data_IF_672513775016
#
_entry.id   IF_672513775016
#
_cell.length_a   1.000
_cell.length_b   1.000
_cell.length_c   1.000
_cell.angle_alpha   90.00
_cell.angle_beta   90.00
_cell.angle_gamma   90.00
#
_symmetry.space_group_name_H-M   'P 1'
#
loop_
_entity.id
_entity.type
_entity.pdbx_description
1 polymer ?
#
# COMPACT_ATOMS: atom_id res chain seq x y z
N UNK A 1 20.58 2.81 11.69
CA UNK A 1 20.02 1.73 12.72
C UNK A 1 19.16 1.06 12.08
N UNK A 2 19.59 -0.04 12.21
CA UNK A 2 19.28 -1.90 11.27
C UNK A 2 18.50 -2.72 11.96
N UNK A 3 17.28 -2.96 11.43
CA UNK A 3 16.53 -3.99 12.10
C UNK A 3 16.42 -5.13 10.95
N UNK A 4 17.13 -6.15 11.36
CA UNK A 4 17.86 -7.51 10.89
C UNK A 4 16.41 -8.07 10.64
N UNK A 5 15.70 -8.44 8.89
CA UNK A 5 14.56 -8.99 8.79
C UNK A 5 15.21 -10.62 9.25
N UNK A 6 14.89 -11.46 9.70
CA UNK A 6 13.97 -12.31 10.66
C UNK A 6 12.73 -12.76 9.23
N UNK A 7 13.08 -13.79 8.43
CA UNK A 7 12.24 -14.64 7.68
C UNK A 7 11.70 -15.60 9.10
N UNK A 8 10.48 -15.62 9.46
CA UNK A 8 9.67 -16.59 10.25
C UNK A 8 8.59 -17.20 9.13
N UNK A 9 9.73 -18.51 8.64
CA UNK A 9 8.50 -19.55 8.10
C UNK A 9 7.72 -20.38 9.42
N UNK A 10 6.80 -19.97 9.48
CA UNK A 10 5.95 -21.01 11.03
C UNK A 10 4.60 -20.34 10.79
N UNK A 11 3.89 -20.93 10.06
CA UNK A 11 1.93 -21.00 10.74
C UNK A 11 2.47 -20.86 12.10
N UNK A 12 1.51 -19.74 12.66
CA UNK A 12 1.39 -19.51 14.24
C UNK A 12 -0.15 -19.49 14.80
N UNK A 13 -0.64 -20.39 15.73
CA UNK A 13 -2.04 -20.59 15.96
C UNK A 13 -2.62 -18.88 16.57
N UNK A 14 -3.72 -18.97 16.01
CA UNK A 14 -4.77 -17.94 16.75
C UNK A 14 -4.92 -17.61 18.20
N UNK A 15 -4.24 -16.42 18.58
CA UNK A 15 -3.58 -16.15 20.22
C UNK A 15 -4.69 -15.00 20.52
N UNK A 16 -5.59 -15.61 21.14
CA UNK A 16 -6.75 -14.64 22.13
C UNK A 16 -5.94 -13.87 22.98
N UNK A 17 -5.95 -12.34 22.51
CA UNK A 17 -4.84 -11.78 23.33
C UNK A 17 -4.29 -10.03 23.12
N UNK A 18 -3.85 -10.47 21.67
CA UNK A 18 -3.66 -8.92 21.11
C UNK A 18 -5.03 -7.75 20.91
N UNK A 19 -4.32 -6.43 21.30
CA UNK A 19 -4.91 -5.56 21.31
C UNK A 19 -5.62 -5.71 19.93
N UNK A 20 -6.79 -4.84 19.82
CA UNK A 20 -7.87 -4.58 17.71
C UNK A 20 -7.24 -4.12 17.28
N UNK A 21 -6.29 -3.18 17.65
CA UNK A 21 -5.50 -2.34 16.95
C UNK A 21 -4.14 -2.74 16.67
N UNK A 22 -3.79 -3.98 16.51
CA UNK A 22 -2.59 -4.91 15.73
C UNK A 22 -2.72 -5.56 15.40
N UNK A 23 -3.80 -6.12 14.49
CA UNK A 23 -4.02 -7.48 13.94
C UNK A 23 -3.44 -7.30 12.71
N UNK A 24 -2.41 -8.74 12.39
CA UNK A 24 -2.02 -8.69 11.50
C UNK A 24 -2.54 -9.50 10.55
N UNK A 25 -2.74 -10.18 9.21
CA UNK A 25 -2.94 -10.77 8.20
C UNK A 25 -2.25 -11.18 7.26
N UNK A 26 -1.92 -12.13 7.14
CA UNK A 26 -0.51 -12.43 5.84
C UNK A 26 -1.84 -13.33 4.77
N UNK A 27 -1.99 -12.91 3.69
CA UNK A 27 -2.64 -13.86 2.50
C UNK A 27 -1.74 -14.11 1.55
N UNK A 28 -1.21 -14.92 1.01
CA UNK A 28 -0.69 -14.82 -0.23
C UNK A 28 0.03 -13.77 -0.97
N UNK A 29 1.05 -12.95 -0.44
CA UNK A 29 1.81 -11.93 -0.67
C UNK A 29 1.19 -10.96 -0.27
N UNK A 30 0.21 -10.78 1.05
CA UNK A 30 -0.01 -9.42 0.81
C UNK A 30 -0.44 -9.47 2.89
N UNK A 31 0.16 -8.49 2.93
CA UNK A 31 0.36 -8.38 4.73
C UNK A 31 -1.20 -7.55 4.72
N UNK A 32 -1.98 -7.41 5.23
CA UNK A 32 -2.91 -6.26 6.19
C UNK A 32 -2.80 -5.23 7.53
N UNK A 33 -2.78 -4.19 7.60
CA UNK A 33 -2.48 -4.05 8.89
C UNK A 33 -3.91 -3.31 8.93
N UNK A 34 -4.49 -3.25 10.47
CA UNK A 34 -5.59 -2.32 11.27
C UNK A 34 -5.11 -1.68 12.35
N UNK A 35 -5.40 -0.46 12.26
CA UNK A 35 -5.00 0.17 14.07
C UNK A 35 -6.21 1.37 14.08
N UNK A 36 -6.26 2.28 15.24
CA UNK A 36 -7.48 2.92 15.97
C UNK A 36 -7.45 4.54 14.58
N UNK A 37 -5.67 4.30 14.46
CA UNK A 37 -5.45 5.78 13.62
C UNK A 37 -5.61 5.50 12.19
N UNK A 38 -5.00 4.02 11.38
CA UNK A 38 -4.90 4.08 10.70
C UNK A 38 -5.36 2.66 9.74
N UNK A 39 -5.37 2.17 8.68
CA UNK A 39 -5.39 0.61 7.84
C UNK A 39 -4.91 0.82 6.75
N UNK A 40 -4.18 -0.68 6.45
CA UNK A 40 -3.23 -0.66 4.97
C UNK A 40 -3.07 -1.93 4.69
N UNK A 41 -2.73 -2.11 3.53
CA UNK A 41 -2.51 -3.07 2.66
C UNK A 41 -0.56 -3.08 2.38
N UNK A 42 -0.26 -4.48 2.44
CA UNK A 42 1.42 -4.53 2.05
C UNK A 42 1.38 -5.70 0.75
N UNK A 43 1.73 -5.22 -0.58
CA UNK A 43 1.90 -6.61 -1.18
C UNK A 43 3.22 -6.61 -1.80
N UNK A 44 3.45 -7.77 -1.86
CA UNK A 44 5.17 -8.51 -2.64
C UNK A 44 4.55 -8.64 -3.70
N UNK A 45 3.20 -8.32 -4.76
CA UNK A 45 2.83 -9.30 -5.91
C UNK A 45 2.55 -7.87 -6.85
N UNK A 46 2.98 -6.94 -6.96
CA UNK A 46 2.71 -5.92 -7.46
C UNK A 46 3.64 -5.87 -9.05
N UNK A 47 2.87 -5.63 -9.85
CA UNK A 47 3.29 -5.61 -11.37
C UNK A 47 3.56 -4.34 -12.18
N UNK A 48 4.77 -4.15 -12.36
CA UNK A 48 5.17 -2.47 -13.17
C UNK A 48 4.41 -2.80 -14.76
N UNK A 49 4.01 -4.09 -15.23
CA UNK A 49 3.35 -4.03 -16.58
C UNK A 49 2.25 -3.54 -16.40
N UNK A 50 1.64 -2.93 -17.83
CA UNK A 50 -0.08 -2.57 -17.70
C UNK A 50 -0.40 -3.12 -18.94
N UNK A 51 -0.57 -4.87 -18.83
CA UNK A 51 -0.90 -5.65 -19.36
C UNK A 51 -0.51 -5.69 -21.00
N UNK A 52 0.13 -4.64 -21.64
CA UNK A 52 0.77 -4.90 -23.26
C UNK A 52 2.30 -4.61 -23.09
N UNK A 53 3.19 -5.09 -21.99
CA UNK A 53 4.82 -4.59 -21.56
C UNK A 53 5.13 -3.51 -21.66
N UNK A 54 3.97 -2.08 -21.88
CA UNK A 54 4.04 -0.85 -21.61
C UNK A 54 3.87 -0.66 -19.74
N UNK A 55 5.24 0.07 -19.23
CA UNK A 55 4.76 0.15 -17.80
C UNK A 55 5.00 1.98 -17.49
N UNK A 56 4.90 2.30 -16.79
CA UNK A 56 5.32 4.12 -15.75
C UNK A 56 6.50 4.00 -15.57
N UNK A 57 7.25 5.23 -16.24
CA UNK A 57 8.60 5.28 -15.80
C UNK A 57 8.71 5.16 -14.21
N UNK A 58 9.98 4.27 -13.79
CA UNK A 58 10.19 4.02 -12.39
C UNK A 58 10.78 5.31 -11.44
N UNK A 59 11.02 5.98 -10.57
CA UNK A 59 11.28 6.72 -9.74
C UNK A 59 12.69 6.53 -9.53
N UNK A 60 13.67 7.49 -9.91
CA UNK A 60 14.77 7.33 -10.27
C UNK A 60 15.87 6.52 -9.31
N UNK A 61 15.46 6.78 -7.87
CA UNK A 61 16.23 6.40 -6.43
C UNK A 61 15.57 5.01 -5.83
N UNK A 62 14.72 4.68 -6.62
CA UNK A 62 13.41 3.46 -5.76
C UNK A 62 14.41 2.63 -6.14
N UNK A 63 14.34 1.23 -4.65
CA UNK A 63 15.13 0.32 -4.85
C UNK A 63 14.85 -0.76 -5.40
N UNK A 64 15.82 -1.47 -6.56
CA UNK A 64 15.54 -2.51 -7.34
C UNK A 64 14.95 -3.70 -6.70
N UNK A 65 15.36 -4.38 -5.89
CA UNK A 65 14.44 -5.13 -5.05
C UNK A 65 12.93 -4.85 -4.17
N UNK A 66 12.76 -3.47 -4.45
CA UNK A 66 11.28 -3.23 -4.37
C UNK A 66 10.34 -2.82 -4.76
N UNK A 67 10.55 -3.58 -6.15
CA UNK A 67 9.98 -3.09 -7.40
C UNK A 67 8.46 -4.23 -7.30
N UNK A 68 8.57 -5.06 -6.81
CA UNK A 68 7.63 -5.81 -6.95
C UNK A 68 6.20 -5.91 -5.44
N UNK A 69 6.83 -4.84 -4.56
CA UNK A 69 6.38 -3.93 -3.84
C UNK A 69 5.29 -2.94 -3.95
N UNK A 70 4.27 -2.73 -3.69
CA UNK A 70 3.40 -2.08 -3.62
C UNK A 70 2.85 -1.78 -1.71
N UNK A 71 2.48 -0.39 -1.40
CA UNK A 71 1.72 0.28 -0.09
C UNK A 71 1.10 0.61 0.16
N UNK A 72 -0.48 0.68 0.78
CA UNK A 72 -1.49 0.79 0.23
C UNK A 72 -2.45 1.72 1.58
N UNK A 73 -2.08 2.29 2.67
CA UNK A 73 -2.56 2.80 3.79
C UNK A 73 -3.83 4.09 3.54
N UNK A 74 -4.50 3.49 4.30
CA UNK A 74 -5.58 4.93 4.10
C UNK A 74 -5.83 5.05 5.67
N UNK A 75 -5.32 6.54 5.43
CA UNK A 75 -5.72 7.35 6.87
C UNK A 75 -7.02 8.22 6.69
N UNK A 76 -7.64 7.78 8.11
CA UNK A 76 -8.67 7.93 8.85
C UNK A 76 -8.65 9.34 8.99
N UNK A 77 -10.16 9.91 8.10
CA UNK A 77 -10.81 9.70 8.08
C UNK A 77 -11.38 9.41 6.56
N UNK A 78 -10.80 9.41 5.57
CA UNK A 78 -10.85 9.96 4.15
C UNK A 78 -9.90 9.91 3.06
N UNK A 79 -9.26 9.52 3.65
CA UNK A 79 -7.37 9.58 2.44
C UNK A 79 -7.07 8.23 2.38
N UNK A 80 -6.79 7.69 0.65
CA UNK A 80 -5.84 6.59 0.36
C UNK A 80 -4.93 7.27 -0.54
N UNK A 81 -4.11 6.35 -0.24
CA UNK A 81 -3.34 6.53 -0.38
C UNK A 81 -2.50 5.05 -1.28
N UNK A 82 -1.59 4.69 -2.50
CA UNK A 82 -1.03 4.04 -3.03
C UNK A 82 0.36 4.53 -3.62
N UNK A 83 1.36 3.85 -2.90
CA UNK A 83 2.78 3.90 -3.20
C UNK A 83 3.16 2.38 -3.95
N UNK A 84 3.78 2.67 -5.45
CA UNK A 84 4.83 1.64 -5.86
C UNK A 84 6.07 2.54 -6.48
N UNK A 85 6.42 1.62 -7.06
CA UNK A 85 8.02 1.59 -7.71
C UNK A 85 8.08 2.98 -8.88
N UNK A 86 6.40 3.31 -9.39
CA UNK A 86 6.33 3.79 -10.74
C UNK A 86 5.11 5.33 -10.62
N UNK A 87 4.49 5.04 -9.40
CA UNK A 87 3.51 6.02 -9.10
C UNK A 87 3.21 6.31 -7.63
N UNK A 88 2.82 7.49 -7.06
CA UNK A 88 1.83 7.24 -6.21
C UNK A 88 0.68 8.21 -6.20
N UNK A 89 -0.71 7.24 -5.94
CA UNK A 89 -1.45 7.96 -6.28
C UNK A 89 -2.09 8.27 -4.27
N UNK A 90 -2.90 9.33 -4.89
CA UNK A 90 -3.88 9.98 -3.48
C UNK A 90 -5.64 9.91 -3.68
N UNK A 91 -6.00 9.31 -3.24
CA UNK A 91 -7.69 9.27 -3.38
C UNK A 91 -7.94 10.16 -1.61
N UNK A 92 -8.83 11.33 -2.07
CA UNK A 92 -9.87 11.66 -1.02
C UNK A 92 -11.07 11.89 -1.32
N UNK A 93 -11.28 11.19 -0.13
CA UNK A 93 -13.29 10.63 -0.07
C UNK A 93 -13.63 12.22 0.42
N UNK A 94 -14.69 13.12 -0.46
CA UNK A 94 -15.26 14.20 0.40
C UNK A 94 -16.98 13.76 0.52
N UNK A 95 -17.24 13.82 1.91
CA UNK A 95 -18.71 14.11 1.92
C UNK A 95 -19.41 14.63 1.63
N UNK A 96 -20.25 14.54 0.70
CA UNK A 96 -21.19 15.90 -0.02
C UNK A 96 -22.36 16.53 1.01
N UNK A 97 -22.79 15.23 0.62
CA UNK A 97 -24.53 14.18 1.87
C UNK A 97 -24.69 13.34 2.09
N UNK A 98 -25.19 13.03 3.25
CA UNK A 98 -24.89 11.43 3.52
C UNK A 98 -25.60 10.22 2.51
N UNK A 99 -25.69 10.64 1.45
CA UNK A 99 -26.15 9.66 0.60
C UNK A 99 -25.09 10.07 -0.82
N UNK A 100 -24.00 11.39 -0.47
CA UNK A 100 -23.16 11.77 -2.04
C UNK A 100 -21.48 12.01 -1.23
N UNK A 101 -20.69 11.16 -1.93
CA UNK A 101 -19.60 11.79 -1.98
C UNK A 101 -18.62 12.02 -2.80
N UNK A 102 -17.56 13.39 -2.88
CA UNK A 102 -16.96 12.89 -4.29
C UNK A 102 -15.45 12.58 -3.92
N UNK A 103 -14.99 11.91 -4.98
CA UNK A 103 -13.77 11.05 -4.83
C UNK A 103 -12.98 12.58 -5.73
N UNK A 104 -11.44 12.82 -5.12
CA UNK A 104 -10.52 13.67 -5.89
C UNK A 104 -9.52 12.81 -5.87
N UNK A 105 -8.96 12.16 -6.84
CA UNK A 105 -8.06 11.35 -7.10
C UNK A 105 -6.77 11.91 -7.83
N UNK A 106 -5.88 11.65 -7.27
CA UNK A 106 -4.12 12.30 -8.09
C UNK A 106 -3.35 11.41 -8.72
N UNK A 107 -2.64 11.32 -9.30
CA UNK A 107 -1.97 10.13 -9.71
C UNK A 107 -0.30 11.39 -9.60
N UNK A 108 0.82 10.86 -9.22
CA UNK A 108 2.09 11.47 -9.52
C UNK A 108 2.65 10.61 -9.84
N UNK A 109 3.25 10.59 -11.00
CA UNK A 109 4.77 10.27 -11.78
C UNK A 109 5.81 10.47 -11.93
N UNK A 110 6.93 9.77 -12.01
CA UNK A 110 8.06 10.38 -12.35
C UNK A 110 7.86 11.26 -13.45
N UNK A 111 8.63 12.31 -13.30
CA UNK A 111 9.09 13.25 -14.49
C UNK A 111 9.52 12.55 -15.94
N UNK A 112 9.42 11.79 -17.08
CA UNK A 112 9.84 11.57 -17.84
C UNK A 112 11.23 12.90 -18.02
N UNK A 113 12.48 12.19 -18.32
CA UNK A 113 13.55 12.34 -18.71
C UNK A 113 12.93 13.02 -20.08
N UNK A 114 13.34 14.51 -20.56
CA UNK A 114 13.22 14.84 -22.18
C UNK A 114 14.18 14.07 -22.88
#
# INVERSE_FOLDING_TARGET
>A
MEARRRKLSGGLPSANGTPRSEQHLAAHGTEIFVTDLFAGQFSHSYNLEIGTGDHLPVFPDWPAESFAEAEYPVLFPNTLLGLQADHLFVMVVIPLAYDRTREETRLYVPATAP
#
